data_IF_446937305173
#
_entry.id   IF_446937305173
#
_cell.length_a   1.000
_cell.length_b   1.000
_cell.length_c   1.000
_cell.angle_alpha   90.00
_cell.angle_beta   90.00
_cell.angle_gamma   90.00
#
_symmetry.space_group_name_H-M   'P 1'
#
loop_
_entity.id
_entity.type
_entity.pdbx_description
1 polymer ?
#
# COMPACT_ATOMS: atom_id res chain seq x y z
N UNK A 1 -12.08 11.30 13.95
CA UNK A 1 -10.88 10.07 13.99
C UNK A 1 -10.15 9.86 12.75
N UNK A 2 -8.75 9.93 13.22
CA UNK A 2 -7.61 9.57 11.79
C UNK A 2 -7.83 8.89 10.61
N UNK A 3 -7.90 9.51 9.56
CA UNK A 3 -7.41 8.81 8.83
C UNK A 3 -6.85 7.74 8.55
N UNK A 4 -7.13 6.76 7.49
CA UNK A 4 -5.79 5.59 7.46
C UNK A 4 -4.48 5.84 6.91
N UNK A 5 -4.23 6.84 5.91
CA UNK A 5 -3.18 7.64 5.78
C UNK A 5 -2.39 8.03 7.03
N UNK A 6 -2.83 8.59 7.45
CA UNK A 6 -2.74 9.32 9.23
C UNK A 6 -1.78 8.17 9.57
N UNK A 7 -2.84 7.28 10.15
CA UNK A 7 -2.42 5.98 10.91
C UNK A 7 -0.81 5.46 10.47
N UNK A 8 -1.25 4.89 9.19
CA UNK A 8 -0.06 4.09 8.45
C UNK A 8 1.42 5.47 8.69
N UNK A 9 1.08 6.61 8.45
CA UNK A 9 2.28 7.46 8.51
C UNK A 9 3.18 7.53 10.61
N UNK A 10 2.02 7.18 10.81
CA UNK A 10 1.99 7.41 12.67
C UNK A 10 3.05 6.04 13.06
N UNK A 11 4.52 5.48 13.12
CA UNK A 11 4.98 4.46 13.10
C UNK A 11 6.57 4.50 12.65
N UNK A 12 7.76 4.14 13.39
CA UNK A 12 8.77 4.56 13.30
C UNK A 12 9.78 3.12 12.72
N UNK A 13 9.54 2.57 11.58
CA UNK A 13 9.74 1.74 10.84
C UNK A 13 10.79 2.45 9.59
N UNK A 14 11.44 1.42 8.93
CA UNK A 14 12.72 1.78 8.75
C UNK A 14 12.29 2.55 7.20
N UNK A 15 11.61 1.77 6.43
CA UNK A 15 11.06 2.60 5.49
C UNK A 15 9.80 3.15 5.85
N UNK A 16 9.90 4.65 5.66
CA UNK A 16 8.38 5.64 5.83
C UNK A 16 7.15 5.70 4.46
N UNK A 17 7.96 5.02 3.86
CA UNK A 17 7.06 4.81 2.74
C UNK A 17 7.10 3.69 1.58
N UNK A 18 5.98 2.73 0.98
CA UNK A 18 6.09 1.55 -0.13
C UNK A 18 5.14 2.57 -1.48
N UNK A 19 5.74 1.59 -2.92
CA UNK A 19 5.52 2.34 -3.96
C UNK A 19 3.94 1.12 -4.01
N UNK A 20 3.23 1.79 -4.05
CA UNK A 20 2.02 0.25 -4.17
C UNK A 20 0.92 0.66 -5.26
N UNK A 21 1.20 -0.15 -6.31
CA UNK A 21 -0.01 -0.17 -8.04
C UNK A 21 -0.70 -0.47 -7.62
N UNK A 22 -1.67 -0.19 -7.95
CA UNK A 22 -3.55 0.30 -7.57
C UNK A 22 -4.10 0.03 -8.87
N UNK A 23 -4.52 -0.90 -9.09
CA UNK A 23 -5.99 -1.66 -9.94
C UNK A 23 -7.07 0.11 -10.34
N UNK A 24 -7.05 0.15 -11.66
CA UNK A 24 -8.04 1.23 -12.36
C UNK A 24 -9.43 1.11 -11.65
N UNK A 25 -10.21 0.61 -10.88
CA UNK A 25 -11.15 0.70 -9.93
C UNK A 25 -10.68 1.86 -8.89
N UNK A 26 -9.91 1.55 -8.10
CA UNK A 26 -9.52 2.16 -6.97
C UNK A 26 -8.52 3.40 -7.04
N UNK A 27 -7.96 3.16 -8.29
CA UNK A 27 -7.40 5.04 -8.69
C UNK A 27 -8.05 6.28 -7.69
N UNK A 28 -9.61 6.09 -8.30
CA UNK A 28 -10.01 7.82 -7.71
C UNK A 28 -10.03 7.29 -6.50
N UNK A 29 -10.48 6.45 -5.77
CA UNK A 29 -10.76 6.13 -4.14
C UNK A 29 -8.94 6.41 -3.65
N UNK A 30 -8.38 5.68 -4.05
CA UNK A 30 -6.67 5.99 -3.04
C UNK A 30 -6.22 7.88 -3.81
N UNK A 31 -6.71 8.27 -4.80
CA UNK A 31 -6.28 9.38 -4.85
C UNK A 31 -7.24 10.48 -3.83
N UNK A 32 -8.30 10.32 -3.76
CA UNK A 32 -9.15 10.98 -3.15
C UNK A 32 -8.31 10.83 -1.57
N UNK A 33 -7.86 10.29 -1.12
CA UNK A 33 -6.82 9.84 -0.03
C UNK A 33 -5.94 10.22 0.51
N UNK A 34 -5.27 9.84 -0.96
CA UNK A 34 -3.09 10.03 -0.37
C UNK A 34 -2.90 11.51 -1.21
N UNK A 35 -4.11 11.74 -2.34
CA UNK A 35 -4.04 13.18 -2.84
C UNK A 35 -3.32 12.86 -4.28
N UNK A 36 -3.24 13.65 -5.23
CA UNK A 36 -2.66 13.34 -6.61
C UNK A 36 -0.61 13.69 -6.67
N UNK A 37 -0.94 14.11 -5.47
CA UNK A 37 0.87 14.43 -5.41
C UNK A 37 1.44 13.09 -5.14
N UNK A 38 0.51 12.08 -4.51
CA UNK A 38 1.10 10.65 -4.07
C UNK A 38 1.67 10.10 -5.58
N UNK A 39 0.69 10.19 -6.33
CA UNK A 39 0.59 9.65 -8.08
C UNK A 39 2.40 9.42 -8.50
N UNK A 40 2.97 8.35 -8.13
CA UNK A 40 4.67 8.18 -9.13
C UNK A 40 4.24 8.03 -10.38
N UNK A 41 3.82 7.35 -11.24
CA UNK A 41 3.36 6.93 -12.26
C UNK A 41 1.92 6.20 -12.41
N UNK A 42 1.33 6.72 -14.16
CA UNK A 42 0.09 6.19 -14.58
C UNK A 42 0.30 5.23 -15.40
N UNK A 43 -0.50 4.16 -15.95
CA UNK A 43 -0.60 2.99 -16.85
C UNK A 43 -1.31 3.35 -17.87
N UNK A 44 -1.48 3.02 -19.09
CA UNK A 44 -2.02 3.02 -19.88
C UNK A 44 -3.25 2.29 -19.67
N UNK A 45 -3.82 1.08 -19.09
CA UNK A 45 -4.47 0.19 -18.41
C UNK A 45 -6.01 1.34 -17.46
N UNK A 46 -5.20 2.32 -17.30
CA UNK A 46 -6.23 2.96 -15.85
C UNK A 46 -5.01 2.53 -14.38
N UNK A 47 -4.65 1.82 -14.21
CA UNK A 47 -3.97 1.47 -13.19
C UNK A 47 -2.47 2.89 -12.53
N UNK A 48 -2.38 2.61 -11.57
CA UNK A 48 -1.47 4.14 -11.25
C UNK A 48 -0.57 3.49 -9.64
N UNK A 49 1.24 3.53 -9.99
CA UNK A 49 1.56 3.77 -8.65
C UNK A 49 1.61 4.71 -7.68
N UNK A 50 1.09 4.62 -6.44
CA UNK A 50 1.55 5.12 -5.43
C UNK A 50 2.29 5.38 -4.50
N UNK A 51 3.19 6.66 -3.90
CA UNK A 51 3.51 6.59 -2.31
C UNK A 51 2.67 6.52 -1.42
N UNK A 52 2.78 5.48 -0.92
CA UNK A 52 1.65 4.91 0.32
C UNK A 52 2.81 5.05 1.89
N UNK A 53 2.23 5.64 2.77
CA UNK A 53 2.64 5.72 4.08
C UNK A 53 2.66 4.22 4.36
N UNK A 54 3.94 3.54 4.69
CA UNK A 54 4.33 2.10 5.57
C UNK A 54 5.00 2.39 6.90
N UNK A 55 5.61 3.14 7.60
CA UNK A 55 5.86 3.68 9.13
C UNK A 55 4.84 2.72 10.07
N UNK A 56 4.27 2.42 9.99
CA UNK A 56 3.13 1.41 10.97
C UNK A 56 2.25 1.09 10.20
N UNK A 57 3.25 -0.74 10.42
CA UNK A 57 2.90 -1.95 9.65
C UNK A 57 1.37 -2.62 9.49
N UNK A 58 1.36 -2.04 10.76
CA UNK A 58 -0.30 -3.05 11.17
C UNK A 58 -1.72 -2.24 10.60
N UNK A 59 -1.35 -0.70 10.35
CA UNK A 59 -2.60 0.19 9.92
C UNK A 59 -2.34 0.09 8.16
N UNK A 60 -1.02 -0.48 7.86
CA UNK A 60 -0.42 -0.38 6.11
C UNK A 60 -1.05 -2.13 5.81
N UNK A 61 -0.96 -2.72 6.99
CA UNK A 61 -1.73 -4.22 6.67
C UNK A 61 -3.25 -4.77 6.43
N UNK A 62 -3.70 -3.76 7.16
CA UNK A 62 -5.02 -4.04 7.38
C UNK A 62 -5.58 -2.47 5.97
N UNK A 63 -4.90 -1.52 5.76
CA UNK A 63 -5.45 -1.11 4.33
C UNK A 63 -5.31 -1.68 3.00
N UNK A 64 -4.18 -2.60 3.20
CA UNK A 64 -3.75 -3.59 1.94
C UNK A 64 -4.65 -4.41 1.53
N UNK A 65 -4.90 -5.30 2.96
CA UNK A 65 -5.65 -6.25 2.80
C UNK A 65 -7.20 -6.22 2.60
N UNK A 66 -7.74 -4.80 2.87
CA UNK A 66 -8.88 -4.26 2.17
C UNK A 66 -9.42 -4.35 0.60
N UNK A 67 -7.76 -3.90 -0.04
CA UNK A 67 -7.95 -4.04 -0.97
C UNK A 67 -8.04 -5.08 -2.09
N UNK A 68 -7.60 -6.31 -1.24
CA UNK A 68 -7.79 -7.62 -1.65
C UNK A 68 -6.74 -7.95 -3.49
N UNK A 69 -7.16 -7.96 -4.56
CA UNK A 69 -6.47 -8.32 -5.70
C UNK A 69 -6.06 -6.75 -6.22
N UNK A 70 -6.80 -5.70 -5.75
CA UNK A 70 -6.55 -4.93 -6.13
C UNK A 70 -5.44 -3.72 -6.17
N UNK A 71 -4.78 -4.58 -5.20
CA UNK A 71 -2.97 -3.38 -5.04
C UNK A 71 -2.08 -4.53 -4.85
N UNK A 72 -1.07 -4.35 -5.42
CA UNK A 72 0.11 -4.49 -5.13
C UNK A 72 1.32 -3.75 -4.50
N UNK A 73 2.55 -3.95 -3.61
CA UNK A 73 3.34 -3.49 -3.03
C UNK A 73 4.37 -4.03 -4.44
N UNK A 74 5.22 -2.99 -5.08
CA UNK A 74 6.24 -3.28 -6.27
C UNK A 74 7.98 -2.35 -5.55
N UNK A 75 8.03 -1.85 -4.50
CA UNK A 75 8.73 -1.45 -4.11
C UNK A 75 8.89 -0.79 -2.97
N UNK A 76 9.87 -0.64 -1.70
CA UNK A 76 11.21 -1.36 -1.76
C UNK A 76 11.05 -3.31 -1.67
N UNK A 77 11.87 -3.65 -2.25
CA UNK A 77 12.02 -5.26 -1.41
C UNK A 77 11.92 -5.45 -0.22
N UNK A 78 12.30 -4.91 0.75
CA UNK A 78 11.92 -5.21 2.09
C UNK A 78 10.81 -5.16 2.81
N UNK A 79 9.68 -4.42 2.12
CA UNK A 79 8.52 -4.17 1.82
C UNK A 79 7.50 -5.22 1.13
N UNK A 80 8.24 -5.85 0.24
CA UNK A 80 7.46 -6.49 -0.72
C UNK A 80 7.72 -7.89 0.31
N UNK A 81 8.96 -8.31 0.73
CA UNK A 81 9.33 -9.75 1.39
C UNK A 81 8.29 -9.53 2.57
N UNK A 82 7.97 -8.33 3.01
CA UNK A 82 6.90 -8.41 4.32
C UNK A 82 5.72 -8.27 4.30
N UNK A 83 5.46 -8.09 2.94
CA UNK A 83 3.67 -8.52 2.32
C UNK A 83 3.63 -10.03 2.24
N UNK A 84 4.67 -10.46 1.73
CA UNK A 84 4.64 -12.47 1.46
C UNK A 84 4.43 -12.98 2.45
N UNK A 85 5.61 -12.51 3.51
CA UNK A 85 5.61 -13.28 4.75
C UNK A 85 3.75 -12.77 5.08
N UNK A 86 3.20 -11.87 5.35
CA UNK A 86 1.95 -11.90 5.65
C UNK A 86 1.03 -12.69 5.50
N UNK A 87 1.07 -13.12 3.95
CA UNK A 87 0.03 -13.73 2.97
C UNK A 87 0.37 -15.25 3.06
N UNK A 88 1.62 -15.72 3.40
CA UNK A 88 1.94 -16.67 3.62
C UNK A 88 1.65 -17.55 4.90
N UNK A 89 1.76 -16.29 6.22
CA UNK A 89 1.04 -16.62 7.39
C UNK A 89 -0.32 -16.80 7.31
N UNK A 90 -1.32 -16.62 6.25
CA UNK A 90 -2.62 -16.36 6.04
C UNK A 90 -2.86 -17.85 6.09
N UNK A 91 -1.70 -18.09 4.00
CA UNK A 91 -2.30 -19.49 3.72
C UNK A 91 -1.87 -20.40 4.19
N UNK A 92 -1.12 -20.21 5.80
CA UNK A 92 -0.66 -21.55 6.32
C UNK A 92 0.59 -22.24 5.71
N UNK A 93 1.30 -21.43 5.02
CA UNK A 93 2.52 -21.76 4.30
C UNK A 93 3.68 -21.52 5.40
N UNK A 94 4.12 -22.45 5.69
CA UNK A 94 5.42 -22.61 6.68
C UNK A 94 6.84 -22.98 5.83
#
# INVERSE_FOLDING_TARGET
VPTDRQMMAAGDYEHSVAIVRVDASEVRGVTREFGAAAIVRQYDDGSAEFEVPCSNHYAFRLWLFAMVDKAVVVSPPEVCDLVTGWLDELAGVK
#
